data_IF_774487374535
#
_entry.id   IF_774487374535
#
_cell.length_a   1.000
_cell.length_b   1.000
_cell.length_c   1.000
_cell.angle_alpha   90.00
_cell.angle_beta   90.00
_cell.angle_gamma   90.00
#
_symmetry.space_group_name_H-M   'P 1'
#
loop_
_entity.id
_entity.type
_entity.pdbx_description
1 polymer ?
#
# COMPACT_ATOMS: atom_id res chain seq x y z
N UNK A 1 -9.22 -21.40 0.26
CA UNK A 1 -8.13 -21.95 0.94
C UNK A 1 -8.08 -21.78 2.59
N UNK A 2 -8.14 -22.48 3.21
CA UNK A 2 -8.10 -22.73 4.97
C UNK A 2 -6.74 -21.84 5.17
N UNK A 3 -6.41 -20.72 4.76
CA UNK A 3 -5.22 -20.34 5.35
C UNK A 3 -5.68 -20.13 7.24
N UNK A 4 -4.50 -20.38 7.73
CA UNK A 4 -4.65 -20.71 8.92
C UNK A 4 -4.65 -18.86 9.49
N UNK A 5 -5.55 -18.25 9.68
CA UNK A 5 -6.12 -17.15 9.76
C UNK A 5 -5.20 -16.84 11.15
N UNK A 6 -4.01 -15.91 11.71
CA UNK A 6 -3.33 -15.80 13.29
C UNK A 6 -4.43 -15.23 13.62
N UNK A 7 -5.35 -15.84 14.42
CA UNK A 7 -6.23 -15.14 15.75
C UNK A 7 -6.21 -15.05 16.94
N UNK A 8 -5.16 -15.30 17.30
CA UNK A 8 -4.29 -14.79 18.65
C UNK A 8 -2.96 -14.59 18.44
N UNK A 9 -2.64 -12.96 18.52
CA UNK A 9 -1.55 -12.45 18.06
C UNK A 9 -0.76 -12.70 19.46
N UNK A 10 0.39 -12.94 18.98
CA UNK A 10 1.51 -12.85 20.08
C UNK A 10 1.45 -11.53 20.73
N UNK A 11 1.50 -11.74 22.28
CA UNK A 11 1.50 -10.20 23.06
C UNK A 11 2.77 -9.52 22.65
N UNK A 12 3.76 -10.00 22.27
CA UNK A 12 4.78 -9.59 21.74
C UNK A 12 5.33 -9.64 20.39
N UNK A 13 5.21 -8.45 19.74
CA UNK A 13 6.16 -8.50 18.52
C UNK A 13 7.68 -9.34 18.69
N UNK A 14 8.08 -9.93 17.71
CA UNK A 14 9.29 -10.07 17.64
C UNK A 14 10.37 -9.41 17.42
N UNK A 15 11.58 -9.62 18.76
CA UNK A 15 12.13 -8.04 18.61
C UNK A 15 13.65 -7.78 17.77
N UNK A 16 13.84 -6.58 17.80
CA UNK A 16 14.54 -6.82 16.20
C UNK A 16 14.52 -7.28 14.93
N UNK A 17 13.41 -7.26 14.64
CA UNK A 17 12.78 -7.68 13.32
C UNK A 17 12.17 -6.74 12.06
N UNK A 18 12.66 -7.08 10.78
CA UNK A 18 11.73 -6.48 9.66
C UNK A 18 10.78 -6.78 8.87
N UNK A 19 9.51 -6.91 8.57
CA UNK A 19 8.70 -7.38 8.26
C UNK A 19 7.98 -6.56 7.15
N UNK A 20 7.58 -7.29 5.97
CA UNK A 20 6.95 -6.61 4.61
C UNK A 20 6.02 -7.98 4.56
N UNK A 21 4.62 -7.30 4.65
CA UNK A 21 3.56 -7.66 4.20
C UNK A 21 2.85 -7.45 2.58
N UNK A 22 2.50 -8.19 2.09
CA UNK A 22 1.52 -7.58 0.49
C UNK A 22 0.10 -8.08 0.68
N UNK A 23 -0.97 -7.65 0.24
CA UNK A 23 -2.29 -8.52 0.11
C UNK A 23 -2.70 -7.60 -1.47
N UNK A 24 -3.29 -8.38 -2.18
CA UNK A 24 -4.07 -7.90 -3.56
C UNK A 24 -4.99 -6.97 -3.40
N UNK A 25 -5.25 -5.65 -3.42
CA UNK A 25 -6.33 -4.82 -3.03
C UNK A 25 -6.92 -4.60 -4.98
N UNK A 26 -8.44 -4.18 -4.48
CA UNK A 26 -9.23 -4.11 -5.55
C UNK A 26 -8.65 -2.59 -6.44
N UNK A 27 -7.62 -1.93 -6.41
CA UNK A 27 -7.20 -1.05 -6.82
C UNK A 27 -5.67 -1.48 -6.87
N UNK A 28 -4.80 -2.55 -6.92
CA UNK A 28 -3.72 -3.07 -6.54
C UNK A 28 -3.31 -3.39 -5.33
N UNK A 29 -1.85 -3.71 -5.28
CA UNK A 29 -0.82 -4.31 -4.42
C UNK A 29 -0.90 -3.11 -3.05
N UNK A 30 -1.94 -3.55 -2.06
CA UNK A 30 -1.08 -3.13 -0.19
C UNK A 30 -0.10 -3.50 0.38
N UNK A 31 0.65 -2.92 0.74
CA UNK A 31 1.64 -3.06 1.23
C UNK A 31 1.68 -3.00 2.60
N UNK A 32 1.98 -3.73 3.57
CA UNK A 32 2.24 -3.50 5.03
C UNK A 32 3.82 -3.60 5.57
N UNK A 33 4.87 -2.64 6.22
CA UNK A 33 5.98 -2.70 6.30
C UNK A 33 5.90 -2.05 8.40
N UNK A 34 6.53 -3.11 8.49
CA UNK A 34 6.51 -3.17 10.08
C UNK A 34 8.58 -3.50 10.74
N UNK A 35 8.68 -3.04 11.45
CA UNK A 35 10.44 -2.84 11.86
C UNK A 35 9.81 -2.98 13.56
N UNK A 36 10.57 -3.76 14.54
CA UNK A 36 10.78 -3.67 16.01
C UNK A 36 11.62 -3.88 16.39
N UNK A 37 11.79 -2.87 17.83
CA UNK A 37 12.88 -2.48 18.38
C UNK A 37 13.34 -4.16 19.58
N UNK A 38 14.17 -3.51 20.25
CA UNK A 38 14.57 -4.43 20.98
C UNK A 38 14.07 -5.06 22.36
N UNK A 39 12.70 -4.60 22.45
CA UNK A 39 11.92 -4.94 23.44
C UNK A 39 10.47 -5.43 22.80
N UNK A 40 10.22 -5.51 21.50
CA UNK A 40 9.28 -6.05 20.39
C UNK A 40 8.57 -4.44 19.88
N UNK A 41 8.71 -3.09 20.06
CA UNK A 41 7.74 -2.20 20.44
C UNK A 41 8.28 -1.85 19.19
N UNK A 42 6.84 -1.47 18.43
CA UNK A 42 7.28 -0.56 16.78
C UNK A 42 7.75 0.85 16.71
N UNK A 43 9.04 -0.03 15.80
CA UNK A 43 9.97 1.52 16.06
C UNK A 43 9.18 1.90 14.60
N UNK A 44 9.15 1.56 13.54
CA UNK A 44 8.25 1.78 12.51
C UNK A 44 7.43 1.04 11.48
N UNK A 45 6.38 1.96 11.43
CA UNK A 45 4.91 1.46 10.39
C UNK A 45 4.96 2.28 9.63
N UNK A 46 4.71 1.29 8.04
CA UNK A 46 4.64 2.28 6.68
C UNK A 46 3.50 1.42 6.55
N UNK A 47 2.36 1.80 5.82
CA UNK A 47 1.36 1.56 4.79
C UNK A 47 1.44 1.91 3.75
N UNK A 48 1.62 1.24 2.09
CA UNK A 48 1.74 1.83 0.94
C UNK A 48 0.42 1.14 0.17
N UNK A 49 -0.36 2.73 0.24
CA UNK A 49 -1.70 2.07 -0.77
C UNK A 49 -1.34 1.85 -2.45
N UNK A 50 -2.01 1.04 -3.06
CA UNK A 50 -1.69 0.95 -4.89
C UNK A 50 -1.42 2.72 -5.43
N UNK A 51 -2.49 3.76 -4.99
CA UNK A 51 -2.36 5.30 -5.64
C UNK A 51 -0.88 5.84 -5.19
N UNK A 52 0.24 5.13 -4.51
CA UNK A 52 1.27 5.49 -4.48
C UNK A 52 2.22 5.40 -5.86
N UNK A 53 1.71 4.14 -6.01
CA UNK A 53 2.33 3.99 -7.89
C UNK A 53 1.41 4.49 -8.73
N UNK A 54 -0.09 4.22 -8.48
CA UNK A 54 -1.11 4.34 -9.91
C UNK A 54 -0.98 5.87 -10.21
N UNK A 55 -0.43 6.74 -9.36
CA UNK A 55 -0.64 7.86 -9.81
C UNK A 55 0.94 8.71 -10.68
N UNK A 56 2.05 7.89 -10.93
CA UNK A 56 3.16 8.08 -11.68
C UNK A 56 2.33 7.07 -12.99
N UNK A 57 1.37 6.27 -12.85
CA UNK A 57 0.82 5.34 -14.05
C UNK A 57 -0.10 6.10 -14.80
N UNK A 58 -0.85 7.39 -14.12
CA UNK A 58 -1.46 8.35 -14.64
C UNK A 58 -1.29 9.18 -15.92
N UNK A 59 0.41 9.57 -15.11
CA UNK A 59 0.86 10.82 -15.95
C UNK A 59 1.90 9.97 -16.74
N UNK A 60 1.95 8.86 -17.44
CA UNK A 60 2.34 7.82 -18.37
C UNK A 60 0.85 8.04 -19.24
N UNK A 61 -0.30 7.61 -18.47
CA UNK A 61 -1.65 7.23 -19.74
C UNK A 61 -1.74 8.72 -20.25
N UNK A 62 -1.76 9.91 -19.65
CA UNK A 62 -2.15 10.49 -20.10
C UNK A 62 -1.24 11.37 -21.19
N UNK A 63 -0.10 10.67 -21.49
CA UNK A 63 1.01 11.41 -22.60
C UNK A 63 0.26 11.35 -23.96
N UNK A 64 0.82 12.57 -24.36
CA UNK A 64 0.08 12.92 -26.15
C UNK A 64 -1.46 12.63 -26.41
N UNK A 65 -2.08 12.85 -25.26
CA UNK A 65 -3.80 13.08 -25.16
C UNK A 65 -4.17 14.57 -25.19
N UNK A 66 -4.96 14.29 -25.32
CA UNK A 66 -6.10 15.74 -25.25
C UNK A 66 -5.95 16.21 -23.94
N UNK A 67 -6.19 17.09 -23.44
CA UNK A 67 -6.52 17.63 -22.01
C UNK A 67 -8.06 17.30 -21.19
N UNK A 68 -9.09 16.83 -22.51
CA UNK A 68 -10.23 16.46 -22.01
C UNK A 68 -10.46 14.98 -21.98
N UNK A 69 -8.87 13.95 -22.08
CA UNK A 69 -8.92 12.69 -21.56
C UNK A 69 -8.36 12.74 -20.33
N UNK A 70 -7.82 13.30 -19.47
CA UNK A 70 -7.91 13.59 -18.51
C UNK A 70 -8.60 13.31 -17.28
N UNK A 71 -10.08 13.45 -17.08
CA UNK A 71 -11.02 13.16 -16.27
C UNK A 71 -11.38 11.73 -16.55
N UNK A 72 -11.28 10.81 -18.24
CA UNK A 72 -11.54 9.95 -18.52
C UNK A 72 -9.88 8.71 -17.68
N UNK A 73 -9.32 9.37 -17.70
CA UNK A 73 -7.77 8.43 -17.22
C UNK A 73 -7.14 8.68 -15.88
N UNK A 74 -8.01 9.25 -15.18
CA UNK A 74 -8.32 9.45 -13.85
C UNK A 74 -9.15 8.64 -13.31
N UNK A 75 -10.26 8.69 -13.76
CA UNK A 75 -11.19 8.01 -12.89
C UNK A 75 -10.76 6.82 -13.07
N UNK A 76 -10.57 6.04 -14.30
CA UNK A 76 -10.10 4.75 -14.68
C UNK A 76 -8.67 3.81 -13.74
N UNK A 77 -7.88 5.05 -12.99
CA UNK A 77 -7.34 4.52 -12.33
C UNK A 77 -7.68 4.75 -10.59
N UNK A 78 -8.65 5.13 -10.03
CA UNK A 78 -9.67 5.01 -9.05
C UNK A 78 -8.87 5.70 -7.60
N UNK A 79 -8.19 6.72 -8.25
CA UNK A 79 -6.62 7.04 -7.38
C UNK A 79 -7.08 7.72 -6.17
N UNK A 80 -6.52 7.37 -4.58
CA UNK A 80 -6.49 8.26 -3.61
C UNK A 80 -5.79 9.30 -3.22
N UNK A 81 -5.99 10.20 -3.00
CA UNK A 81 -4.50 11.46 -2.81
C UNK A 81 -4.70 10.71 -1.47
N UNK A 82 -5.20 10.48 -0.14
CA UNK A 82 -4.88 9.88 1.09
C UNK A 82 -3.64 9.09 1.07
N UNK A 83 -4.20 7.88 -0.13
CA UNK A 83 -3.56 6.88 -0.45
C UNK A 83 -1.90 7.12 -0.56
N UNK A 84 -2.01 8.23 -1.47
CA UNK A 84 -0.62 8.67 -1.79
C UNK A 84 0.09 9.62 -0.77
N UNK A 85 -0.56 10.19 -0.08
CA UNK A 85 0.26 10.54 1.14
C UNK A 85 0.48 9.87 2.39
N UNK A 86 0.21 8.46 2.39
CA UNK A 86 0.07 7.91 3.41
C UNK A 86 1.63 7.05 3.54
#
# INVERSE_FOLDING_TARGET
RNEQILTNPNKTLAPNAFAISMTEGWRGEIVHIALTGANGELLRYKMKDPSFNNWYMLAMAVRNNGVSDFPLCNKSFNLSYCGNDL
#
